data_IF_004097483354
#
_entry.id   IF_004097483354
#
_cell.length_a   1.000
_cell.length_b   1.000
_cell.length_c   1.000
_cell.angle_alpha   90.00
_cell.angle_beta   90.00
_cell.angle_gamma   90.00
#
_symmetry.space_group_name_H-M   'P 1'
#
loop_
_entity.id
_entity.type
_entity.pdbx_description
1 polymer ?
#
# COMPACT_ATOMS: atom_id res chain seq x y z
N UNK A 1 5.10 10.98 -16.46
CA UNK A 1 5.68 10.48 -15.17
C UNK A 1 7.46 10.61 -15.21
N UNK A 2 8.13 10.99 -14.03
CA UNK A 2 9.23 11.22 -14.15
C UNK A 2 9.53 9.81 -13.57
N UNK A 3 9.63 8.53 -13.83
CA UNK A 3 9.90 7.43 -13.30
C UNK A 3 11.44 7.05 -13.00
N UNK A 4 12.09 7.22 -11.77
CA UNK A 4 13.89 7.36 -11.67
C UNK A 4 14.13 5.81 -11.32
N UNK A 5 13.71 4.61 -11.27
CA UNK A 5 13.60 3.42 -10.99
C UNK A 5 13.39 2.77 -12.42
N UNK A 6 14.39 1.41 -12.11
CA UNK A 6 14.01 0.30 -13.34
C UNK A 6 12.27 -0.23 -13.01
N UNK A 7 11.79 -0.45 -11.60
CA UNK A 7 10.70 -1.08 -11.46
C UNK A 7 9.42 0.27 -12.32
N UNK A 8 9.89 1.70 -11.88
CA UNK A 8 9.18 2.17 -12.33
C UNK A 8 9.26 2.42 -13.68
N UNK A 9 9.99 2.45 -14.84
CA UNK A 9 10.16 2.24 -16.04
C UNK A 9 9.40 1.22 -16.61
N UNK A 10 9.51 0.16 -15.96
CA UNK A 10 9.06 -1.21 -15.99
C UNK A 10 7.48 -0.87 -16.51
N UNK A 11 6.93 -0.85 -15.15
CA UNK A 11 5.57 -0.22 -14.85
C UNK A 11 4.97 0.63 -16.20
N UNK A 12 5.49 1.20 -16.16
CA UNK A 12 5.31 2.73 -17.29
C UNK A 12 5.40 1.87 -18.89
N UNK A 13 6.17 0.81 -19.07
CA UNK A 13 6.25 0.21 -20.35
C UNK A 13 5.16 -0.51 -20.30
N UNK A 14 5.08 -1.52 -19.44
CA UNK A 14 3.43 -2.25 -19.39
C UNK A 14 2.56 -1.48 -19.59
N UNK A 15 1.98 -0.33 -19.24
CA UNK A 15 1.22 0.80 -19.24
C UNK A 15 0.90 1.37 -20.80
N UNK A 16 1.96 1.51 -21.08
CA UNK A 16 1.99 1.85 -22.52
C UNK A 16 2.05 0.82 -23.92
N UNK A 17 2.24 -0.50 -23.46
CA UNK A 17 2.46 -1.39 -24.26
C UNK A 17 1.05 -1.96 -24.40
N UNK A 18 -0.05 -2.07 -23.17
CA UNK A 18 -1.94 -2.20 -23.34
C UNK A 18 -2.39 -1.40 -23.98
N UNK A 19 -1.82 0.38 -23.34
CA UNK A 19 -2.74 1.12 -24.25
C UNK A 19 -2.76 0.86 -25.88
N UNK A 20 -1.58 0.46 -26.70
CA UNK A 20 -1.45 0.47 -28.06
C UNK A 20 -2.03 -0.96 -28.24
N UNK A 21 -1.44 -2.20 -27.34
CA UNK A 21 -1.88 -3.44 -28.17
C UNK A 21 -3.08 -4.38 -27.54
N UNK A 22 -3.85 -3.83 -26.03
CA UNK A 22 -4.81 -4.77 -25.22
C UNK A 22 -5.87 -3.64 -25.33
N UNK A 23 -6.93 -3.31 -27.00
CA UNK A 23 -7.98 -2.42 -26.85
C UNK A 23 -9.35 -2.66 -25.55
N UNK A 24 -9.07 -3.60 -24.70
CA UNK A 24 -10.39 -4.06 -23.60
C UNK A 24 -9.68 -4.03 -22.15
N UNK A 25 -8.17 -3.24 -22.23
CA UNK A 25 -7.35 -3.68 -20.81
C UNK A 25 -7.95 -2.41 -20.22
N UNK A 26 -7.98 -2.23 -18.96
CA UNK A 26 -7.76 -1.58 -17.93
C UNK A 26 -6.51 -1.96 -16.92
N UNK A 27 -5.69 -0.94 -17.18
CA UNK A 27 -4.38 -0.98 -15.89
C UNK A 27 -4.71 -0.38 -14.78
N UNK A 28 -5.16 -1.19 -13.67
CA UNK A 28 -5.47 -0.80 -12.07
C UNK A 28 -3.60 -0.29 -11.52
N UNK A 29 -3.41 1.13 -10.98
CA UNK A 29 -2.72 1.60 -10.07
C UNK A 29 -2.86 0.96 -8.97
N UNK A 30 -2.12 0.15 -7.61
CA UNK A 30 -1.94 0.19 -6.66
C UNK A 30 -1.26 1.04 -5.95
N UNK A 31 -1.53 1.53 -4.32
CA UNK A 31 -1.21 2.04 -3.76
C UNK A 31 -0.63 1.32 -2.51
N UNK A 32 0.65 0.76 -1.90
CA UNK A 32 1.37 0.18 -0.68
C UNK A 32 -0.20 -0.73 -0.43
N UNK A 33 -0.94 -1.70 -0.47
CA UNK A 33 -1.61 -2.43 -0.96
C UNK A 33 -1.27 -3.51 0.78
N UNK A 34 -2.08 -3.60 2.38
CA UNK A 34 -1.23 -4.65 3.47
C UNK A 34 -2.95 -5.23 3.54
N UNK A 35 -2.98 -5.80 4.29
CA UNK A 35 -3.50 -6.84 4.64
C UNK A 35 -3.09 -8.47 5.72
N UNK A 36 -4.10 -8.87 6.22
CA UNK A 36 -3.71 -10.29 7.15
C UNK A 36 -2.19 -11.14 7.26
N UNK A 37 -2.23 -11.15 5.58
CA UNK A 37 -0.98 -12.16 4.88
C UNK A 37 -0.06 -11.05 4.18
N UNK A 38 0.30 -9.86 5.31
CA UNK A 38 1.32 -9.31 4.59
C UNK A 38 2.48 -10.00 3.31
N UNK A 39 3.03 -10.03 2.18
CA UNK A 39 4.26 -9.85 1.40
C UNK A 39 5.36 -9.86 2.29
N UNK A 40 6.31 -11.40 2.45
CA UNK A 40 7.70 -10.40 2.86
C UNK A 40 8.43 -9.22 2.27
N UNK A 41 8.82 -8.66 3.25
CA UNK A 41 10.04 -7.48 3.01
C UNK A 41 9.10 -6.44 3.08
N UNK A 42 7.90 -6.53 2.99
CA UNK A 42 6.93 -4.86 3.48
C UNK A 42 7.16 -4.79 4.22
N UNK A 43 6.79 -3.30 5.06
CA UNK A 43 6.49 -2.22 6.28
C UNK A 43 5.83 -3.49 7.45
N UNK A 44 4.91 -3.63 6.99
CA UNK A 44 3.77 -4.20 7.95
C UNK A 44 4.62 -6.02 8.39
N UNK A 45 4.56 -6.09 6.67
CA UNK A 45 5.86 -7.83 7.26
C UNK A 45 6.41 -7.64 8.37
N UNK A 46 7.30 -6.99 8.01
CA UNK A 46 8.61 -6.64 8.96
C UNK A 46 8.20 -6.19 10.60
N UNK A 47 7.18 -5.46 10.42
CA UNK A 47 6.18 -5.10 12.02
C UNK A 47 5.42 -6.09 12.85
N UNK A 48 5.38 -6.85 11.60
CA UNK A 48 4.29 -8.09 12.23
C UNK A 48 5.21 -9.37 12.54
N UNK A 49 6.58 -9.45 12.16
CA UNK A 49 7.16 -10.81 12.45
C UNK A 49 8.61 -10.46 12.96
N UNK A 50 8.88 -9.41 13.52
CA UNK A 50 9.87 -8.88 14.01
C UNK A 50 10.19 -7.95 15.17
N UNK A 51 10.53 -8.57 16.09
CA UNK A 51 10.73 -7.66 17.16
C UNK A 51 11.05 -6.11 17.39
N UNK A 52 12.12 -5.89 16.92
CA UNK A 52 13.24 -5.00 16.10
C UNK A 52 12.80 -4.42 14.91
N UNK A 53 12.30 -2.91 14.61
CA UNK A 53 11.81 -2.59 13.37
C UNK A 53 12.72 -1.22 13.28
N UNK A 54 13.56 -0.91 12.08
CA UNK A 54 14.15 0.14 12.02
C UNK A 54 13.36 1.36 10.82
N UNK A 55 12.93 2.02 11.21
CA UNK A 55 12.03 2.94 10.37
C UNK A 55 13.24 4.05 9.83
N UNK A 56 14.17 4.34 8.74
CA UNK A 56 14.62 5.45 7.69
C UNK A 56 13.78 6.42 7.72
N UNK A 57 14.63 7.69 7.69
CA UNK A 57 14.10 8.99 7.56
C UNK A 57 13.30 9.25 8.88
N UNK A 58 13.79 8.48 9.82
CA UNK A 58 13.11 8.78 11.24
C UNK A 58 11.50 8.52 10.97
N UNK A 59 11.18 7.61 10.38
CA UNK A 59 9.44 7.14 9.75
C UNK A 59 8.91 8.32 9.07
N UNK A 60 9.43 9.96 8.90
CA UNK A 60 8.70 10.77 8.19
C UNK A 60 8.27 10.30 6.44
N UNK A 61 8.78 9.57 6.22
CA UNK A 61 8.34 8.46 4.89
C UNK A 61 6.61 8.75 4.38
N UNK A 62 5.76 9.94 3.61
CA UNK A 62 4.58 9.50 3.68
C UNK A 62 4.12 8.69 2.42
N UNK A 63 2.77 7.90 3.16
CA UNK A 63 2.47 6.60 2.10
C UNK A 63 0.99 6.55 1.99
N UNK A 64 0.35 6.35 0.76
CA UNK A 64 -1.10 6.01 1.17
C UNK A 64 -1.34 4.37 1.23
N UNK A 65 -1.79 3.82 2.40
CA UNK A 65 -2.06 2.83 2.70
C UNK A 65 -3.47 2.15 1.97
N UNK A 66 -3.11 1.12 1.71
CA UNK A 66 -5.08 0.73 0.66
C UNK A 66 -5.28 -0.71 1.80
N UNK A 67 -6.21 -0.76 1.97
CA UNK A 67 -6.48 -2.54 2.49
C UNK A 67 -6.70 -3.27 1.49
N UNK A 68 -6.34 -4.42 1.86
CA UNK A 68 -6.67 -5.51 0.72
C UNK A 68 -8.19 -5.76 0.48
N UNK A 69 -9.28 -5.57 0.89
CA UNK A 69 -10.53 -5.86 0.61
C UNK A 69 -10.82 -4.70 -0.44
N UNK A 70 -10.41 -3.47 -0.16
CA UNK A 70 -10.49 -2.17 -0.96
C UNK A 70 -9.92 -2.12 -2.36
N UNK A 71 -9.09 -3.37 -2.21
CA UNK A 71 -8.43 -2.95 -3.70
C UNK A 71 -9.11 -4.69 -4.67
N UNK A 72 -9.76 -5.21 -3.50
CA UNK A 72 -10.93 -6.11 -4.46
C UNK A 72 -11.68 -6.30 -4.94
N UNK A 73 -12.79 -5.10 -3.81
CA UNK A 73 -13.42 -4.04 -4.44
C UNK A 73 -12.95 -3.47 -6.07
N UNK A 74 -12.31 -2.63 -6.14
CA UNK A 74 -11.76 -2.11 -7.24
C UNK A 74 -11.26 -2.90 -8.41
N UNK A 75 -10.63 -3.99 -7.79
CA UNK A 75 -10.45 -4.79 -9.07
C UNK A 75 -11.76 -5.31 -9.62
N UNK A 76 -12.55 -5.66 -9.04
CA UNK A 76 -14.08 -5.75 -9.76
C UNK A 76 -14.95 -4.81 -10.16
N UNK A 77 -14.88 -3.54 -9.27
CA UNK A 77 -14.60 -1.85 -10.24
C UNK A 77 -14.29 -2.23 -12.05
N UNK A 78 -12.73 -2.45 -11.82
CA UNK A 78 -11.84 -2.29 -12.94
C UNK A 78 -12.30 -3.49 -13.95
N UNK A 79 -13.52 -4.70 -13.71
CA UNK A 79 -14.28 -5.11 -14.77
C UNK A 79 -15.17 -4.57 -15.63
N UNK A 80 -15.93 -3.81 -15.26
CA UNK A 80 -17.04 -2.81 -16.21
C UNK A 80 -16.69 -1.64 -15.93
N UNK A 81 -15.31 -1.54 -16.08
CA UNK A 81 -14.78 0.06 -16.09
C UNK A 81 -14.18 0.33 -17.95
N UNK A 82 -14.88 1.33 -18.42
CA UNK A 82 -14.15 1.68 -20.13
C UNK A 82 -13.01 3.04 -19.83
N UNK A 83 -12.47 2.76 -19.34
CA UNK A 83 -11.08 3.52 -18.49
C UNK A 83 -9.92 2.65 -19.04
N UNK A 84 -8.87 3.59 -19.76
CA UNK A 84 -7.51 2.44 -19.95
C UNK A 84 -6.68 2.62 -18.38
N UNK A 85 -6.79 3.13 -17.41
CA UNK A 85 -5.78 3.36 -16.19
C UNK A 85 -7.14 4.15 -15.27
N UNK A 86 -6.83 3.23 -14.19
CA UNK A 86 -7.39 3.67 -13.07
C UNK A 86 -6.68 3.73 -11.71
N UNK A 87 -6.74 4.42 -10.48
CA UNK A 87 -6.32 4.54 -9.09
C UNK A 87 -7.38 3.50 -8.35
N UNK A 88 -6.67 2.40 -7.46
CA UNK A 88 -7.34 2.17 -6.76
C UNK A 88 -6.52 2.33 -5.33
N UNK A 89 -6.79 3.26 -4.74
CA UNK A 89 -6.16 4.12 -3.37
C UNK A 89 -7.02 4.57 -2.65
N UNK A 90 -6.50 4.11 -1.37
CA UNK A 90 -6.39 5.00 -0.46
C UNK A 90 -5.72 6.57 -0.42
N UNK A 91 -6.72 7.55 -1.28
CA UNK A 91 -5.77 9.00 -0.58
C UNK A 91 -5.59 10.18 0.39
N UNK A 92 -5.92 8.73 1.63
CA UNK A 92 -5.13 9.82 3.13
C UNK A 92 -4.16 9.50 3.11
N UNK A 93 -3.05 10.39 3.23
CA UNK A 93 -1.38 10.19 3.48
C UNK A 93 -1.24 10.18 5.01
N UNK A 94 -0.55 8.81 5.36
CA UNK A 94 -0.27 8.73 6.44
C UNK A 94 1.70 8.55 6.70
N UNK A 95 2.11 9.07 7.52
CA UNK A 95 4.02 8.70 7.83
C UNK A 95 3.87 7.18 7.99
N UNK A 96 4.82 6.16 7.92
CA UNK A 96 5.33 4.94 8.42
C UNK A 96 5.61 4.83 9.46
N UNK A 97 5.82 6.14 10.51
CA UNK A 97 6.02 5.70 11.52
C UNK A 97 4.73 5.77 12.40
N UNK A 98 3.08 6.52 11.99
CA UNK A 98 2.26 6.33 11.97
C UNK A 98 1.45 5.13 12.04
N UNK A 99 1.72 4.78 10.91
CA UNK A 99 1.46 2.88 10.48
C UNK A 99 1.51 2.11 11.42
N UNK A 100 3.28 2.38 11.89
CA UNK A 100 4.09 1.27 12.44
C UNK A 100 3.25 1.92 14.15
N UNK A 101 3.07 2.94 14.51
CA UNK A 101 2.43 2.87 15.71
C UNK A 101 1.42 2.01 16.36
N UNK A 102 0.04 2.00 14.90
CA UNK A 102 -1.05 1.32 15.14
C UNK A 102 -0.95 0.11 15.19
N UNK A 103 0.53 -0.38 14.84
CA UNK A 103 0.37 -2.19 14.34
C UNK A 103 1.07 -1.68 15.79
N UNK A 104 2.03 -1.38 16.36
CA UNK A 104 2.83 -1.12 18.20
C UNK A 104 2.02 -1.12 19.09
N UNK A 105 0.42 -0.88 18.94
CA UNK A 105 -0.83 -0.78 19.75
C UNK A 105 -0.97 -2.33 20.31
N UNK A 106 -1.07 -3.06 19.20
CA UNK A 106 -1.84 -4.11 19.14
C UNK A 106 -0.37 -5.26 19.73
N UNK A 107 1.05 -4.85 18.92
CA UNK A 107 1.65 -6.29 19.10
C UNK A 107 3.38 -5.31 20.01
N UNK A 108 4.03 -5.68 20.95
CA UNK A 108 4.98 -5.35 21.37
C UNK A 108 5.99 -5.28 20.22
N UNK A 109 6.53 -4.13 19.69
CA UNK A 109 7.76 -3.92 19.18
C UNK A 109 8.56 -3.18 19.28
N UNK A 110 9.59 -3.09 19.29
CA UNK A 110 10.64 -1.69 19.64
C UNK A 110 11.19 -0.83 18.33
N UNK A 111 10.85 0.16 17.84
CA UNK A 111 10.96 1.23 16.93
C UNK A 111 12.23 1.67 17.13
N UNK A 112 13.20 1.42 16.26
CA UNK A 112 14.54 2.52 16.10
C UNK A 112 14.65 3.39 15.04
N UNK A 113 14.60 4.60 15.31
CA UNK A 113 14.78 5.78 14.07
C UNK A 113 15.81 6.09 13.70
N UNK A 114 15.86 6.13 12.57
CA UNK A 114 17.22 5.90 11.54
C UNK A 114 16.71 7.75 11.06
N UNK A 115 17.74 7.98 11.24
CA UNK A 115 18.18 9.56 10.29
C UNK A 115 19.41 9.49 9.25
N UNK A 116 18.34 8.47 7.97
CA UNK A 116 19.40 8.27 7.01
C UNK A 116 18.09 8.12 5.73
N UNK A 117 18.39 8.61 4.71
CA UNK A 117 17.70 8.79 3.37
C UNK A 117 18.25 7.34 2.62
N UNK A 118 17.13 6.32 2.24
CA UNK A 118 17.32 5.41 1.27
C UNK A 118 17.42 6.00 0.06
N UNK A 119 18.62 5.93 -1.22
CA UNK A 119 18.38 6.56 -2.04
C UNK A 119 17.53 6.09 -3.10
N UNK A 120 16.70 5.02 -2.99
CA UNK A 120 15.45 4.76 -3.48
C UNK A 120 13.92 4.78 -2.97
N UNK A 121 14.28 5.61 -1.89
CA UNK A 121 13.13 5.34 -1.16
C UNK A 121 12.83 6.94 -1.37
N UNK A 122 11.18 7.35 -1.82
CA UNK A 122 11.08 8.51 -1.98
C UNK A 122 10.18 8.51 -0.66
N UNK A 123 10.32 10.25 -0.35
CA UNK A 123 10.09 10.87 1.01
C UNK A 123 8.65 10.65 0.96
N UNK A 124 7.93 11.04 -0.48
CA UNK A 124 6.31 11.02 -0.63
C UNK A 124 5.65 10.13 -1.81
N UNK A 125 5.30 9.55 -1.98
CA UNK A 125 3.86 8.37 -2.68
C UNK A 125 3.15 9.04 -2.60
N UNK A 126 2.82 10.38 -3.29
CA UNK A 126 1.40 10.79 -3.86
C UNK A 126 0.53 10.37 -5.26
N UNK A 127 -0.59 10.31 -4.83
CA UNK A 127 -1.39 9.69 -5.90
C UNK A 127 -1.80 11.12 -6.95
N UNK A 128 -1.59 10.55 -8.61
CA UNK A 128 -1.66 11.24 -9.51
C UNK A 128 -3.28 11.32 -9.64
N UNK A 129 -3.49 12.32 -9.24
CA UNK A 129 -4.95 12.74 -9.24
C UNK A 129 -5.46 13.04 -10.81
N UNK A 130 -4.66 13.14 -11.46
CA UNK A 130 -5.13 13.20 -13.67
C UNK A 130 -5.47 12.07 -13.78
N UNK A 131 -5.75 10.70 -13.13
CA UNK A 131 -6.21 9.53 -13.40
C UNK A 131 -7.35 9.07 -12.70
N UNK A 132 -7.82 8.58 -12.73
CA UNK A 132 -9.73 8.64 -12.34
C UNK A 132 -9.49 7.48 -11.30
N UNK A 133 -9.97 7.94 -10.20
CA UNK A 133 -9.86 7.01 -8.92
C UNK A 133 -10.98 6.49 -8.76
N UNK A 134 -10.92 5.31 -8.26
CA UNK A 134 -12.19 4.55 -8.05
C UNK A 134 -12.87 4.72 -6.93
N UNK A 135 -14.21 5.35 -7.46
CA UNK A 135 -14.98 5.87 -5.97
C UNK A 135 -15.74 5.21 -4.91
N UNK A 136 -15.06 4.51 -3.87
CA UNK A 136 -14.92 3.21 -3.21
C UNK A 136 -14.93 4.09 -1.68
N UNK A 137 -15.53 3.75 -0.70
CA UNK A 137 -15.58 3.98 0.74
C UNK A 137 -14.58 3.41 1.27
N UNK A 138 -13.35 4.14 1.14
CA UNK A 138 -11.84 2.97 1.58
C UNK A 138 -11.94 3.13 3.22
N UNK A 139 -11.30 1.79 3.63
CA UNK A 139 -10.93 1.81 4.86
C UNK A 139 -10.26 2.56 5.28
N UNK A 140 -9.99 3.24 6.46
CA UNK A 140 -9.11 3.77 7.41
C UNK A 140 -8.52 2.85 7.78
N UNK A 141 -6.84 3.64 8.00
CA UNK A 141 -5.63 2.77 7.94
C UNK A 141 -5.85 1.98 9.97
N UNK A 142 -6.42 2.38 10.70
CA UNK A 142 -6.90 2.43 11.97
C UNK A 142 -7.52 1.14 11.87
N UNK A 143 -8.68 0.92 11.16
CA UNK A 143 -9.58 0.29 11.14
C UNK A 143 -8.95 -1.11 10.48
N UNK A 144 -7.89 -1.05 9.13
CA UNK A 144 -7.70 -2.29 8.48
C UNK A 144 -6.25 -2.67 9.42
N UNK A 145 -5.65 -2.07 9.95
CA UNK A 145 -4.87 -2.37 10.98
C UNK A 145 -5.91 -3.09 11.87
N UNK A 146 -6.82 -2.84 12.70
CA UNK A 146 -7.71 -3.44 13.96
C UNK A 146 -8.02 -5.10 13.33
N UNK A 147 -8.71 -4.56 11.92
CA UNK A 147 -9.56 -6.14 10.77
C UNK A 147 -8.00 -7.07 10.81
N UNK A 148 -7.09 -6.58 10.72
CA UNK A 148 -6.09 -7.81 10.95
C UNK A 148 -5.45 -8.43 12.18
N UNK A 149 -5.78 -7.71 13.09
CA UNK A 149 -5.25 -8.20 14.65
C UNK A 149 -6.87 -8.90 15.22
N UNK A 150 -7.67 -8.41 15.04
CA UNK A 150 -9.40 -9.30 15.50
C UNK A 150 -9.14 -10.65 14.26
N UNK A 151 -8.57 -10.88 13.14
CA UNK A 151 -8.76 -11.92 12.23
C UNK A 151 -7.21 -13.12 12.97
N UNK A 152 -6.47 -12.54 13.19
CA UNK A 152 -5.30 -13.52 14.20
C UNK A 152 -5.63 -14.16 15.01
N UNK A 153 -6.62 -13.47 16.11
CA UNK A 153 -7.32 -13.68 16.89
C UNK A 153 -8.23 -14.58 17.29
N UNK A 154 -8.81 -14.39 16.17
CA UNK A 154 -9.87 -15.94 15.59
C UNK A 154 -8.88 -16.86 15.29
N UNK A 155 -7.90 -17.01 14.71
CA UNK A 155 -7.42 -18.06 14.41
C UNK A 155 -7.19 -18.74 15.65
N UNK A 156 -6.31 -17.80 16.08
CA UNK A 156 -5.77 -18.76 17.36
C UNK A 156 -6.68 -19.47 18.33
N UNK A 157 -8.11 -19.18 18.07
CA UNK A 157 -8.93 -19.58 19.38
C UNK A 157 -9.60 -20.65 18.63
N UNK A 158 -9.50 -21.06 17.29
CA UNK A 158 -9.89 -21.86 16.65
C UNK A 158 -9.24 -23.92 16.51
N UNK A 159 -8.09 -23.52 17.27
CA UNK A 159 -7.26 -24.79 17.74
C UNK A 159 -7.44 -25.06 18.99
#
# INVERSE_FOLDING_TARGET
ENTTSMYGISKYFDEQYASIYCKAATGCRLHNVYGPNPRKRTLLWFLMEKENVSLYNCGQNIRCFTYVDDVIEGLIYAVGCNRQLINICNVQPVTTMYFASLVKYYKPIEIELINEKRNFDNFEQSVNRDIYLVPLSYTSVEDGVKKIFDERKRKDISY
#
